data_IF_344484491916
#
_entry.id   IF_344484491916
#
_cell.length_a   1.000
_cell.length_b   1.000
_cell.length_c   1.000
_cell.angle_alpha   90.00
_cell.angle_beta   90.00
_cell.angle_gamma   90.00
#
_symmetry.space_group_name_H-M   'P 1'
#
loop_
_entity.id
_entity.type
_entity.pdbx_description
1 polymer ?
#
# COMPACT_ATOMS: atom_id res chain seq x y z
N UNK A 1 10.63 -15.85 -0.83
CA UNK A 1 10.07 -15.45 -1.63
C UNK A 1 9.70 -13.78 -1.37
N UNK A 2 9.90 -13.01 -2.57
CA UNK A 2 9.44 -11.57 -2.12
C UNK A 2 8.15 -11.10 -2.87
N UNK A 3 7.02 -10.64 -2.31
CA UNK A 3 6.12 -10.29 -2.92
C UNK A 3 6.11 -8.87 -3.48
N UNK A 4 5.56 -8.20 -4.69
CA UNK A 4 5.94 -7.05 -4.37
C UNK A 4 4.37 -6.68 -4.77
N UNK A 5 3.67 -5.27 -4.43
CA UNK A 5 2.89 -4.95 -4.96
C UNK A 5 2.51 -3.22 -4.78
N UNK A 6 1.46 -2.27 -5.30
CA UNK A 6 1.47 -0.90 -5.11
C UNK A 6 0.29 -0.59 -4.10
N UNK A 7 0.56 0.33 -3.56
CA UNK A 7 -1.02 1.95 -3.38
C UNK A 7 -0.29 3.10 -3.50
N UNK A 8 -1.58 3.47 -3.86
CA UNK A 8 -2.06 5.39 -4.78
C UNK A 8 -0.87 5.67 -4.02
N UNK A 9 -0.09 6.24 -4.40
CA UNK A 9 0.46 7.92 -3.52
C UNK A 9 -0.03 8.96 -4.83
N UNK A 10 -0.49 10.19 -3.74
CA UNK A 10 -0.92 11.56 -4.26
C UNK A 10 0.23 12.30 -4.27
N UNK A 11 0.16 12.69 -5.82
CA UNK A 11 1.39 13.65 -6.30
C UNK A 11 0.46 15.11 -5.61
N UNK A 12 -0.80 15.37 -5.13
CA UNK A 12 -1.19 16.76 -4.77
C UNK A 12 -0.91 16.88 -3.01
N UNK A 13 -0.58 17.63 -2.38
CA UNK A 13 -0.38 17.60 -1.02
C UNK A 13 -1.28 18.39 -0.10
N UNK A 14 -2.61 18.08 -0.86
CA UNK A 14 -4.08 18.30 0.08
C UNK A 14 -4.70 17.27 -0.29
N UNK A 15 -3.86 15.85 -0.86
CA UNK A 15 -4.46 14.54 -0.82
C UNK A 15 -4.04 13.60 0.51
N UNK A 16 -4.56 13.56 1.42
CA UNK A 16 -3.59 12.64 2.53
C UNK A 16 -3.89 11.36 2.00
N UNK A 17 -2.61 10.47 2.27
CA UNK A 17 -3.03 8.92 2.22
C UNK A 17 -2.16 8.29 3.54
N UNK A 18 -3.05 7.78 4.21
CA UNK A 18 -2.89 6.88 5.22
C UNK A 18 -2.66 5.69 5.62
N UNK A 19 -1.49 5.56 5.45
CA UNK A 19 -1.32 3.38 5.90
C UNK A 19 -2.32 3.01 7.16
N UNK A 20 -2.90 2.09 6.96
CA UNK A 20 -3.76 1.56 8.01
C UNK A 20 -3.19 0.26 8.34
N UNK A 21 -2.94 -0.59 7.88
CA UNK A 21 -1.99 -2.01 7.78
C UNK A 21 -1.52 -2.36 6.95
N UNK A 22 0.13 -2.95 6.93
CA UNK A 22 0.85 -3.61 6.12
C UNK A 22 1.75 -4.26 6.80
N UNK A 23 1.02 -5.18 7.75
CA UNK A 23 2.16 -6.42 8.28
C UNK A 23 2.90 -6.96 7.88
N UNK A 24 4.38 -6.65 8.17
CA UNK A 24 5.90 -7.25 7.72
C UNK A 24 5.78 -6.80 6.45
N UNK A 25 4.99 -5.79 6.00
CA UNK A 25 5.52 -4.92 4.46
C UNK A 25 6.78 -3.68 4.78
N UNK A 26 7.06 -3.75 3.90
CA UNK A 26 8.62 -2.59 3.56
C UNK A 26 7.52 -1.86 2.62
N UNK A 27 6.99 -0.33 3.27
CA UNK A 27 6.49 0.71 2.55
C UNK A 27 7.40 1.88 1.85
N UNK A 28 7.49 1.93 0.66
CA UNK A 28 8.11 3.51 0.16
C UNK A 28 6.76 4.60 0.45
N UNK A 29 6.42 5.37 0.85
CA UNK A 29 5.83 6.07 0.92
C UNK A 29 5.83 6.83 -0.30
N UNK A 30 7.01 7.41 -1.12
CA UNK A 30 7.30 8.22 -1.85
C UNK A 30 6.65 7.61 -3.46
N UNK A 31 6.90 6.43 -3.51
CA UNK A 31 6.72 5.75 -4.78
C UNK A 31 5.29 4.42 -4.29
N UNK A 32 4.82 4.23 -3.53
CA UNK A 32 3.72 3.68 -3.31
C UNK A 32 4.28 2.06 -3.09
N UNK A 33 5.42 1.86 -3.37
CA UNK A 33 5.93 0.28 -3.66
C UNK A 33 5.52 -0.69 -1.86
N UNK A 34 5.17 -1.33 -2.10
CA UNK A 34 5.12 -2.02 -1.20
C UNK A 34 5.81 -3.65 -0.85
N UNK A 35 6.66 -3.68 0.02
CA UNK A 35 7.42 -5.23 -0.73
C UNK A 35 6.89 -5.87 0.74
N UNK A 36 7.02 -7.36 0.73
CA UNK A 36 6.96 -8.44 1.25
C UNK A 36 7.99 -9.45 0.98
N UNK A 37 8.99 -9.86 2.37
CA UNK A 37 10.15 -10.61 2.51
C UNK A 37 9.66 -11.97 3.31
N UNK A 38 8.99 -12.63 2.54
CA UNK A 38 8.31 -14.52 3.16
C UNK A 38 8.99 -15.03 3.44
N UNK A 39 9.35 -16.00 4.16
CA UNK A 39 9.77 -17.20 4.47
C UNK A 39 8.14 -18.07 4.49
N UNK A 40 8.22 -18.85 3.64
CA UNK A 40 6.90 -19.88 3.59
C UNK A 40 7.46 -21.52 3.30
N UNK A 41 6.81 -22.36 4.42
CA UNK A 41 7.12 -23.72 4.29
C UNK A 41 5.98 -24.33 3.27
N UNK A 42 7.05 -25.36 2.77
CA UNK A 42 6.05 -26.53 2.32
C UNK A 42 4.53 -26.70 2.12
N UNK A 43 3.90 -26.36 1.52
CA UNK A 43 2.22 -26.65 1.63
C UNK A 43 1.80 -25.38 2.71
N UNK A 44 2.39 -24.50 3.22
CA UNK A 44 1.96 -23.35 3.88
C UNK A 44 1.34 -22.18 3.27
N UNK A 45 0.25 -21.63 3.03
CA UNK A 45 -0.36 -20.27 2.91
C UNK A 45 -0.68 -19.61 4.01
N UNK A 46 -0.31 -18.02 3.32
CA UNK A 46 0.52 -16.81 4.09
C UNK A 46 -0.71 -16.03 3.14
N UNK A 47 -1.60 -14.91 4.31
CA UNK A 47 -2.73 -14.32 3.64
C UNK A 47 -1.83 -12.75 4.31
N UNK A 48 -2.03 -11.99 3.16
CA UNK A 48 -1.06 -10.64 3.72
C UNK A 48 -2.70 -9.85 3.32
N UNK A 49 -2.74 -8.77 4.17
CA UNK A 49 -3.51 -8.06 3.88
C UNK A 49 -2.73 -6.49 3.84
N UNK A 50 -2.67 -5.34 2.53
CA UNK A 50 -3.06 -4.04 3.16
C UNK A 50 -4.42 -3.26 2.66
N UNK A 51 -4.01 -2.33 3.64
CA UNK A 51 -5.19 -1.52 4.13
C UNK A 51 -4.64 0.40 3.93
N UNK A 52 -5.08 1.03 3.14
CA UNK A 52 -4.97 2.52 3.44
C UNK A 52 -6.10 3.24 3.05
N UNK A 53 -6.02 4.60 3.50
CA UNK A 53 -7.09 5.78 3.84
C UNK A 53 -6.97 6.81 2.91
N UNK A 54 -8.03 7.58 2.39
CA UNK A 54 -7.28 8.17 1.10
C UNK A 54 -7.96 9.86 1.29
N UNK A 55 -7.92 10.97 2.29
CA UNK A 55 -8.72 12.07 1.94
C UNK A 55 -8.14 12.67 1.24
N UNK A 56 -9.22 13.48 0.60
CA UNK A 56 -9.00 14.47 -0.94
C UNK A 56 -10.34 15.53 -0.45
N UNK A 57 -10.21 16.45 -0.96
CA UNK A 57 -10.73 18.10 -1.48
C UNK A 57 -12.17 17.63 -2.10
N UNK A 58 -13.04 18.26 -1.11
CA UNK A 58 -13.88 17.90 -1.94
C UNK A 58 -14.14 18.80 -3.50
N UNK A 59 -15.00 18.43 -4.67
CA UNK A 59 -14.82 18.79 -5.81
C UNK A 59 -13.65 18.49 -6.56
N UNK A 60 -12.53 17.67 -6.58
CA UNK A 60 -11.73 16.70 -7.28
C UNK A 60 -12.03 15.42 -7.41
N UNK A 61 -11.57 15.18 -8.44
CA UNK A 61 -11.49 13.77 -9.23
C UNK A 61 -10.28 12.96 -8.92
N UNK A 62 -10.59 12.05 -7.77
CA UNK A 62 -9.63 11.09 -7.56
C UNK A 62 -9.69 10.03 -8.71
N UNK A 63 -8.34 10.03 -9.29
CA UNK A 63 -7.94 9.16 -9.97
C UNK A 63 -6.55 8.13 -9.67
N UNK A 64 -7.22 6.82 -8.97
CA UNK A 64 -6.45 5.87 -9.08
C UNK A 64 -6.12 5.10 -10.11
N UNK A 65 -4.84 4.82 -10.48
CA UNK A 65 -4.40 3.71 -11.33
C UNK A 65 -3.92 2.59 -11.36
#
# INVERSE_FOLDING_TARGET
ITVKDQFPVSQHKEIEVEQLESKNAVVDQETGEVTWKLIVAPGEVKKMRISYSIKYPKGELLNLN
#
